data_IF_536612891099
#
_entry.id   IF_536612891099
#
_cell.length_a   1.000
_cell.length_b   1.000
_cell.length_c   1.000
_cell.angle_alpha   90.00
_cell.angle_beta   90.00
_cell.angle_gamma   90.00
#
_symmetry.space_group_name_H-M   'P 1'
#
loop_
_entity.id
_entity.type
_entity.pdbx_description
1 polymer ?
#
# COMPACT_ATOMS: atom_id res chain seq x y z
N UNK A 1 40.55 -16.64 2.41
CA UNK A 1 40.06 -15.43 3.72
C UNK A 1 38.64 -14.96 2.81
N UNK A 2 37.69 -15.36 3.05
CA UNK A 2 35.99 -15.11 2.92
C UNK A 2 35.38 -14.63 4.64
N UNK A 3 34.95 -13.67 5.01
CA UNK A 3 34.49 -13.37 5.71
C UNK A 3 32.95 -13.42 5.24
N UNK A 4 32.20 -14.43 5.67
CA UNK A 4 30.54 -14.75 5.71
C UNK A 4 30.30 -13.67 6.99
N UNK A 5 29.25 -12.86 6.30
CA UNK A 5 28.64 -11.54 7.20
C UNK A 5 27.42 -12.21 7.39
N UNK A 6 27.06 -13.16 8.48
CA UNK A 6 25.74 -13.60 8.60
C UNK A 6 25.01 -12.67 9.51
N UNK A 7 23.76 -11.87 9.52
CA UNK A 7 23.77 -10.86 10.14
C UNK A 7 22.79 -12.01 11.12
N UNK A 8 22.79 -11.80 12.23
CA UNK A 8 21.22 -12.30 12.79
C UNK A 8 20.07 -11.61 12.50
N UNK A 9 19.14 -12.21 11.77
CA UNK A 9 17.52 -11.79 11.43
C UNK A 9 17.05 -11.49 13.07
N UNK A 10 16.92 -10.50 13.78
CA UNK A 10 15.95 -11.16 14.91
C UNK A 10 14.72 -11.63 15.24
N UNK A 11 14.09 -12.44 14.60
CA UNK A 11 13.57 -13.19 14.95
C UNK A 11 13.23 -13.50 16.50
N UNK A 12 12.06 -12.79 16.60
CA UNK A 12 10.92 -12.81 17.64
C UNK A 12 10.19 -11.59 18.17
N UNK A 13 9.02 -11.84 16.96
CA UNK A 13 7.46 -11.33 16.73
C UNK A 13 6.88 -12.40 16.21
N UNK A 14 6.42 -13.74 16.88
CA UNK A 14 5.80 -14.24 15.90
C UNK A 14 3.91 -13.74 16.77
N UNK A 15 3.51 -13.69 16.44
CA UNK A 15 2.20 -13.66 17.28
C UNK A 15 1.58 -14.93 17.61
N UNK A 16 1.15 -15.17 18.69
CA UNK A 16 0.85 -15.74 19.23
C UNK A 16 -1.09 -16.53 18.89
N UNK A 17 -1.04 -17.30 18.59
CA UNK A 17 -2.72 -17.66 17.96
C UNK A 17 -3.11 -18.86 19.45
N UNK A 18 -3.57 -17.59 20.42
CA UNK A 18 -4.62 -17.90 21.10
C UNK A 18 -5.61 -16.76 21.93
N UNK A 19 -6.63 -16.74 20.90
CA UNK A 19 -8.36 -15.53 21.18
C UNK A 19 -9.37 -16.76 20.76
N UNK A 20 -9.83 -17.29 21.74
CA UNK A 20 -11.21 -18.13 21.71
C UNK A 20 -11.80 -16.63 21.28
N UNK A 21 -13.13 -17.03 20.19
CA UNK A 21 -14.06 -16.00 19.87
C UNK A 21 -14.69 -16.45 21.31
N UNK A 22 -15.25 -15.13 21.87
CA UNK A 22 -16.18 -14.45 22.79
C UNK A 22 -17.23 -14.14 21.82
N UNK A 23 -18.26 -14.78 21.42
CA UNK A 23 -19.61 -14.05 21.07
C UNK A 23 -20.48 -12.78 21.42
N UNK A 24 -19.93 -11.52 21.27
CA UNK A 24 -20.99 -10.76 21.75
C UNK A 24 -22.20 -10.49 20.91
N UNK A 25 -23.40 -10.75 20.90
CA UNK A 25 -24.33 -10.57 20.69
C UNK A 25 -24.96 -9.27 20.14
N UNK A 26 -25.21 -9.27 18.98
CA UNK A 26 -26.06 -8.01 18.51
C UNK A 26 -27.26 -8.31 18.11
N UNK A 27 -28.41 -7.84 19.40
CA UNK A 27 -29.61 -7.74 18.68
C UNK A 27 -30.46 -7.06 17.98
N UNK A 28 -30.80 -7.86 16.60
CA UNK A 28 -31.41 -7.08 15.37
C UNK A 28 -33.05 -6.45 16.11
N UNK A 29 -32.84 -5.34 15.01
CA UNK A 29 -34.29 -4.68 15.24
C UNK A 29 -35.62 -5.53 14.33
N UNK A 30 -36.53 -5.91 14.85
CA UNK A 30 -37.69 -6.72 13.88
C UNK A 30 -38.23 -5.97 13.09
N UNK A 31 -38.15 -6.79 11.79
CA UNK A 31 -38.29 -6.00 10.82
C UNK A 31 -39.95 -6.91 10.46
N UNK A 32 -41.48 -6.58 10.75
CA UNK A 32 -42.63 -7.27 10.29
C UNK A 32 -42.40 -7.39 8.81
N UNK A 33 -41.99 -8.55 8.55
CA UNK A 33 -41.98 -8.88 6.72
C UNK A 33 -43.76 -9.19 6.81
N UNK A 34 -44.68 -9.00 5.71
CA UNK A 34 -45.75 -9.28 5.45
C UNK A 34 -45.17 -10.32 4.44
N UNK A 35 -46.08 -11.73 4.67
CA UNK A 35 -45.24 -12.99 3.50
C UNK A 35 -46.50 -12.90 2.30
N UNK A 36 -45.49 -12.34 1.21
CA UNK A 36 -45.87 -12.88 -0.20
C UNK A 36 -45.83 -14.08 -0.04
N UNK A 37 -46.66 -15.43 -0.52
CA UNK A 37 -46.15 -16.49 -1.17
C UNK A 37 -46.26 -16.62 -2.28
N UNK A 38 -45.35 -17.02 -3.22
CA UNK A 38 -45.24 -17.00 -4.58
C UNK A 38 -45.25 -18.55 -4.71
N UNK A 39 -45.79 -19.30 -4.68
CA UNK A 39 -45.91 -20.81 -6.18
C UNK A 39 -45.35 -21.19 -6.86
N UNK A 40 -43.92 -21.62 -7.25
CA UNK A 40 -43.11 -21.92 -8.46
C UNK A 40 -43.14 -23.56 -8.67
N UNK A 41 -43.79 -23.74 -9.38
CA UNK A 41 -43.69 -25.43 -10.08
C UNK A 41 -43.01 -25.04 -10.83
N UNK A 42 -41.61 -25.57 -10.10
CA UNK A 42 -40.46 -25.96 -11.10
C UNK A 42 -40.43 -27.48 -11.16
N UNK A 43 -39.99 -28.13 -12.23
CA UNK A 43 -39.92 -29.48 -12.85
C UNK A 43 -38.39 -29.93 -11.70
N UNK A 44 -38.67 -30.97 -11.15
CA UNK A 44 -37.74 -31.97 -10.56
C UNK A 44 -36.22 -31.88 -11.18
N UNK A 45 -35.60 -31.15 -10.63
CA UNK A 45 -34.48 -31.23 -11.39
C UNK A 45 -33.65 -31.13 -9.87
N UNK A 46 -33.05 -32.07 -9.60
CA UNK A 46 -32.25 -32.11 -8.18
C UNK A 46 -30.76 -31.20 -8.80
N UNK A 47 -31.04 -29.83 -8.70
CA UNK A 47 -29.86 -28.57 -8.69
C UNK A 47 -29.32 -27.79 -7.86
N UNK A 48 -29.05 -28.67 -7.00
CA UNK A 48 -28.46 -28.57 -5.67
C UNK A 48 -26.89 -28.19 -6.16
N UNK A 49 -26.64 -27.61 -7.28
CA UNK A 49 -25.22 -27.46 -7.59
C UNK A 49 -24.48 -26.86 -6.05
N UNK A 50 -23.56 -27.43 -5.80
CA UNK A 50 -23.22 -27.46 -4.68
C UNK A 50 -21.87 -26.26 -5.04
N UNK A 51 -21.97 -25.34 -4.30
CA UNK A 51 -21.29 -24.28 -4.37
C UNK A 51 -19.41 -24.79 -4.35
N UNK A 52 -18.78 -24.56 -5.24
CA UNK A 52 -17.18 -24.41 -5.09
C UNK A 52 -16.57 -23.61 -4.56
N UNK A 53 -15.77 -23.89 -3.70
CA UNK A 53 -15.21 -22.89 -2.49
C UNK A 53 -13.57 -22.84 -3.41
N UNK A 54 -12.98 -21.68 -3.81
CA UNK A 54 -11.66 -21.36 -3.93
C UNK A 54 -10.46 -22.17 -2.78
N UNK A 55 -10.97 -22.32 -1.69
CA UNK A 55 -9.78 -22.36 -0.51
C UNK A 55 -9.00 -21.71 -0.63
N UNK A 56 -9.30 -19.92 -0.34
CA UNK A 56 -8.22 -18.81 -0.24
C UNK A 56 -7.61 -18.85 0.93
N UNK A 57 -6.68 -18.45 1.39
CA UNK A 57 -6.02 -18.49 2.70
C UNK A 57 -6.49 -16.57 2.84
N UNK A 58 -6.67 -16.95 4.56
CA UNK A 58 -7.08 -15.30 4.54
C UNK A 58 -5.54 -14.61 4.68
N UNK A 59 -6.44 -13.13 4.92
CA UNK A 59 -5.35 -11.86 4.44
C UNK A 59 -3.76 -12.39 5.61
N UNK A 60 -2.92 -11.65 5.26
CA UNK A 60 -1.45 -11.94 6.13
C UNK A 60 -1.34 -10.90 6.97
N UNK A 61 -2.60 -9.71 7.03
CA UNK A 61 -2.75 -8.27 7.70
C UNK A 61 -3.92 -8.38 8.44
N UNK A 62 -3.86 -8.97 9.23
CA UNK A 62 -4.87 -8.28 10.71
C UNK A 62 -5.64 -6.81 10.61
N UNK A 63 -6.68 -6.97 10.89
CA UNK A 63 -7.43 -5.07 10.93
C UNK A 63 -6.91 -4.44 12.06
N UNK A 64 -6.32 -4.64 13.71
CA UNK A 64 -5.97 -4.52 15.11
C UNK A 64 -4.09 -4.04 14.11
N UNK A 65 -3.85 -4.85 13.58
CA UNK A 65 -2.12 -4.90 12.97
C UNK A 65 -2.25 -3.68 11.58
N UNK A 66 -2.85 -3.26 11.35
CA UNK A 66 -3.02 -2.10 10.48
C UNK A 66 -3.47 -1.17 10.67
N UNK A 67 -4.16 -1.18 11.84
CA UNK A 67 -4.88 0.04 12.50
C UNK A 67 -3.61 0.37 13.95
N UNK A 68 -2.94 -0.36 14.20
CA UNK A 68 -1.77 -0.17 14.60
C UNK A 68 -0.46 0.69 14.20
N UNK A 69 -0.81 0.91 12.71
CA UNK A 69 0.64 1.35 12.06
C UNK A 69 0.49 2.89 11.98
N UNK A 70 1.64 3.48 12.89
CA UNK A 70 1.75 5.27 13.30
C UNK A 70 3.26 5.04 12.43
N UNK A 71 3.05 6.17 11.74
CA UNK A 71 4.65 6.70 11.04
C UNK A 71 5.16 7.62 12.23
N UNK A 72 6.64 7.85 12.48
CA UNK A 72 7.19 8.10 12.86
C UNK A 72 7.36 9.90 11.62
N UNK A 73 7.38 9.43 10.65
CA UNK A 73 7.57 10.98 9.39
C UNK A 73 6.23 11.19 9.52
N UNK A 74 6.25 12.38 10.10
CA UNK A 74 4.62 13.16 10.33
C UNK A 74 4.93 14.60 9.32
N UNK A 75 4.77 15.17 8.74
CA UNK A 75 4.66 16.40 7.68
C UNK A 75 4.91 17.49 8.97
N UNK A 76 4.77 17.58 10.10
CA UNK A 76 5.06 18.73 11.34
C UNK A 76 5.92 18.43 11.61
N UNK A 77 7.03 17.58 11.66
CA UNK A 77 8.54 17.12 11.88
C UNK A 77 9.52 17.12 10.64
N UNK A 78 8.44 16.90 9.46
CA UNK A 78 9.82 16.98 8.33
C UNK A 78 9.36 17.78 7.39
N UNK A 79 8.40 17.99 7.41
CA UNK A 79 8.23 19.28 5.71
C UNK A 79 9.20 20.59 5.51
N UNK A 80 9.40 21.09 6.75
CA UNK A 80 10.56 21.93 6.35
C UNK A 80 11.58 21.37 6.17
N UNK A 81 12.14 20.45 6.07
CA UNK A 81 13.64 19.54 5.64
C UNK A 81 13.48 19.08 4.30
N UNK A 82 12.03 18.86 3.65
CA UNK A 82 11.40 18.11 2.64
C UNK A 82 11.72 19.15 1.57
N UNK A 83 11.14 20.79 1.88
CA UNK A 83 10.91 22.02 1.16
C UNK A 83 12.50 22.69 1.14
N UNK A 84 13.17 22.17 2.00
CA UNK A 84 14.52 22.43 1.60
C UNK A 84 15.37 21.61 1.17
N UNK A 85 15.14 20.43 0.60
CA UNK A 85 15.29 19.23 0.02
C UNK A 85 15.34 19.51 -1.67
N UNK A 86 14.16 19.85 -2.07
CA UNK A 86 12.98 20.16 -3.08
C UNK A 86 13.98 21.29 -3.60
N UNK A 87 14.24 22.22 -3.21
CA UNK A 87 14.75 23.57 -3.64
C UNK A 87 16.30 23.00 -4.00
N UNK A 88 17.11 22.63 -3.26
CA UNK A 88 18.82 21.70 -3.52
C UNK A 88 18.43 21.38 -4.84
N UNK A 89 17.64 20.17 -5.06
CA UNK A 89 17.10 19.80 -6.23
C UNK A 89 16.92 20.85 -6.85
N UNK A 90 16.07 21.37 -7.26
CA UNK A 90 16.02 22.35 -8.26
C UNK A 90 17.11 23.03 -8.57
N UNK A 91 18.05 23.45 -8.00
CA UNK A 91 19.16 24.31 -7.79
C UNK A 91 19.86 23.27 -9.30
N UNK A 92 20.39 21.82 -8.52
CA UNK A 92 20.94 21.03 -8.81
C UNK A 92 20.83 20.83 -10.24
N UNK A 93 19.56 20.66 -10.90
CA UNK A 93 18.74 20.52 -12.13
C UNK A 93 19.41 22.04 -13.05
N UNK A 94 19.22 22.73 -12.57
CA UNK A 94 19.75 24.46 -13.34
C UNK A 94 21.18 24.56 -13.19
N UNK A 95 21.77 24.39 -12.10
CA UNK A 95 22.98 24.37 -12.28
C UNK A 95 23.99 23.53 -12.97
N UNK A 96 23.48 22.38 -13.03
CA UNK A 96 24.61 21.26 -13.76
C UNK A 96 25.18 21.44 -15.06
N UNK A 97 26.22 21.91 -15.26
CA UNK A 97 26.84 22.32 -16.70
C UNK A 97 26.98 21.37 -17.78
N UNK A 98 26.86 19.86 -17.33
CA UNK A 98 26.92 18.82 -18.31
C UNK A 98 25.69 18.55 -18.20
N UNK A 99 24.94 18.01 -19.64
CA UNK A 99 24.02 17.61 -20.30
C UNK A 99 23.57 16.15 -19.71
N UNK A 100 24.50 15.50 -19.90
CA UNK A 100 24.84 13.86 -19.41
C UNK A 100 24.79 13.96 -17.57
N UNK A 101 25.08 14.72 -17.17
CA UNK A 101 24.99 14.70 -15.69
C UNK A 101 23.63 14.91 -15.15
N UNK A 102 23.09 16.18 -16.06
CA UNK A 102 21.87 16.85 -15.61
C UNK A 102 20.58 14.98 -16.17
N UNK A 103 20.75 14.49 -17.52
CA UNK A 103 19.97 13.74 -17.54
C UNK A 103 20.24 12.44 -16.48
N UNK A 104 21.29 12.12 -15.87
CA UNK A 104 21.97 10.93 -14.89
C UNK A 104 20.48 11.24 -13.86
N UNK A 105 20.94 13.12 -13.31
CA UNK A 105 19.93 13.43 -12.58
C UNK A 105 18.09 13.41 -12.56
N UNK A 106 18.27 13.18 -14.09
CA UNK A 106 16.63 12.80 -13.84
C UNK A 106 16.73 11.32 -13.98
N UNK A 107 17.29 10.57 -14.46
CA UNK A 107 17.42 9.03 -14.25
C UNK A 107 17.39 8.91 -12.71
N UNK A 108 18.07 9.29 -11.61
CA UNK A 108 18.05 9.15 -10.84
C UNK A 108 16.77 9.62 -9.77
N UNK A 109 16.01 10.74 -9.97
CA UNK A 109 15.06 11.25 -9.65
C UNK A 109 13.75 10.22 -9.98
N UNK A 110 13.62 9.79 -11.43
CA UNK A 110 12.31 8.79 -11.69
C UNK A 110 12.29 7.37 -10.75
N UNK A 111 13.43 7.09 -11.10
CA UNK A 111 13.96 5.51 -10.08
C UNK A 111 13.73 5.60 -8.58
N UNK A 112 13.87 6.81 -7.97
CA UNK A 112 13.55 6.97 -6.92
C UNK A 112 11.85 7.28 -6.40
N UNK A 113 10.97 7.19 -7.68
CA UNK A 113 9.60 7.77 -7.76
C UNK A 113 9.46 9.14 -7.03
N UNK A 114 10.62 10.40 -7.47
CA UNK A 114 10.76 11.55 -7.25
C UNK A 114 10.14 12.62 -8.52
N UNK A 115 10.05 12.21 -9.27
CA UNK A 115 9.92 12.80 -10.69
C UNK A 115 8.43 13.40 -10.62
N UNK A 116 7.48 13.23 -10.11
CA UNK A 116 6.38 14.17 -9.73
C UNK A 116 6.68 15.64 -9.23
N UNK A 117 7.29 15.36 -8.14
CA UNK A 117 7.75 16.48 -7.61
C UNK A 117 8.47 17.45 -8.26
N UNK A 118 8.81 17.40 -9.33
CA UNK A 118 9.84 17.91 -10.16
C UNK A 118 9.66 18.14 -12.14
N UNK A 119 8.00 17.94 -11.90
CA UNK A 119 7.98 17.93 -13.82
C UNK A 119 8.44 19.01 -14.49
N UNK A 120 7.99 20.25 -13.89
CA UNK A 120 8.32 21.54 -14.71
C UNK A 120 9.72 21.28 -15.23
N UNK A 121 10.73 21.24 -13.95
CA UNK A 121 12.21 21.46 -13.91
C UNK A 121 12.54 20.04 -15.20
N UNK A 122 11.97 19.32 -14.99
CA UNK A 122 12.62 17.91 -15.85
C UNK A 122 12.03 18.69 -17.57
N UNK A 123 11.19 18.60 -17.55
CA UNK A 123 10.54 19.49 -19.01
C UNK A 123 11.47 20.02 -19.70
N UNK A 124 11.50 21.42 -19.00
CA UNK A 124 12.69 22.55 -18.95
C UNK A 124 13.98 21.89 -18.92
N UNK A 125 14.32 21.15 -19.01
CA UNK A 125 15.85 20.84 -18.78
C UNK A 125 16.21 19.49 -20.19
N UNK A 126 15.10 18.46 -20.47
CA UNK A 126 14.43 18.07 -21.44
C UNK A 126 14.42 18.79 -23.04
N UNK A 127 13.72 19.91 -22.54
CA UNK A 127 14.05 21.08 -24.20
C UNK A 127 15.03 21.62 -24.23
N UNK A 128 16.32 22.01 -23.34
CA UNK A 128 16.97 22.45 -23.10
C UNK A 128 18.52 21.96 -23.99
N UNK A 129 18.15 20.84 -23.75
CA UNK A 129 18.99 19.36 -24.25
C UNK A 129 18.85 19.14 -25.42
N UNK A 130 17.47 18.75 -25.96
CA UNK A 130 16.76 18.89 -27.11
C UNK A 130 17.50 19.30 -28.36
#
# INVERSE_FOLDING_TARGET
MALQMIAPFLSSFLPNPRHGLVAHGLTRPKCVSKQISCSTTTPTYSTTVQRRSGNYKPSIWDYDFVQSLGSGYKVEAHGTRVEKLKEVVKHLLKETDSSLAQIELIDKLHRLGLRWLFENEIKQVLYTIS
#
